data_IF_991420443734
#
_entry.id   IF_991420443734
#
_cell.length_a   1.000
_cell.length_b   1.000
_cell.length_c   1.000
_cell.angle_alpha   90.00
_cell.angle_beta   90.00
_cell.angle_gamma   90.00
#
_symmetry.space_group_name_H-M   'P 1'
#
loop_
_entity.id
_entity.type
_entity.pdbx_description
1 polymer ?
#
# COMPACT_ATOMS: atom_id res chain seq x y z
N UNK A 1 -28.84 5.85 24.02
CA UNK A 1 -27.89 5.53 23.65
C UNK A 1 -27.10 6.86 22.74
N UNK A 2 -26.42 6.78 23.11
CA UNK A 2 -25.49 7.53 23.12
C UNK A 2 -24.86 7.70 21.66
N UNK A 3 -24.40 8.50 21.16
CA UNK A 3 -24.12 8.63 19.85
C UNK A 3 -22.51 8.02 19.90
N UNK A 4 -22.37 7.44 20.82
CA UNK A 4 -21.26 6.90 21.04
C UNK A 4 -20.97 5.19 20.26
N UNK A 5 -22.81 4.76 19.90
CA UNK A 5 -22.84 3.04 19.34
C UNK A 5 -22.64 3.80 17.84
N UNK A 6 -22.74 5.19 17.48
CA UNK A 6 -22.85 5.77 16.16
C UNK A 6 -21.15 5.90 15.72
N UNK A 7 -20.57 5.59 14.60
CA UNK A 7 -19.24 4.94 14.16
C UNK A 7 -19.37 5.23 13.12
N UNK A 8 -18.24 6.17 12.39
CA UNK A 8 -18.02 6.09 11.02
C UNK A 8 -17.44 4.65 10.75
N UNK A 9 -18.11 3.73 10.45
CA UNK A 9 -17.11 2.48 10.42
C UNK A 9 -16.79 1.96 9.21
N UNK A 10 -16.94 3.28 8.53
CA UNK A 10 -16.54 2.59 7.01
C UNK A 10 -15.27 2.61 6.72
N UNK A 11 -14.39 3.32 7.67
CA UNK A 11 -13.01 3.83 7.44
C UNK A 11 -11.95 3.23 8.78
N UNK A 12 -11.40 2.09 8.90
CA UNK A 12 -10.51 1.52 9.47
C UNK A 12 -9.80 2.42 9.80
N UNK A 13 -9.54 3.14 11.13
CA UNK A 13 -8.18 3.84 11.48
C UNK A 13 -7.02 3.02 11.73
N UNK A 14 -7.27 2.22 11.67
CA UNK A 14 -5.63 0.87 11.96
C UNK A 14 -5.80 -0.50 11.19
N UNK A 15 -5.10 -0.94 10.90
CA UNK A 15 -4.37 -2.12 10.15
C UNK A 15 -4.85 -3.20 11.44
N UNK A 16 -5.52 -3.91 11.09
CA UNK A 16 -5.35 -5.20 11.79
C UNK A 16 -4.91 -6.12 11.73
N UNK A 17 -3.78 -7.09 13.09
CA UNK A 17 -3.46 -8.01 12.31
C UNK A 17 -3.66 -9.21 11.20
N UNK A 18 -4.98 -9.09 11.70
CA UNK A 18 -6.13 -10.28 10.49
C UNK A 18 -5.66 -9.20 9.18
N UNK A 19 -6.39 -8.25 9.02
CA UNK A 19 -6.03 -7.92 7.39
C UNK A 19 -5.11 -7.54 7.14
N UNK A 20 -4.05 -7.08 7.63
CA UNK A 20 -2.17 -6.97 7.83
C UNK A 20 -1.96 -8.72 6.76
N UNK A 21 -2.15 -9.70 7.57
CA UNK A 21 -1.77 -11.15 7.42
C UNK A 21 -2.90 -11.52 5.79
N UNK A 22 -3.79 -11.42 5.99
CA UNK A 22 -4.87 -11.66 4.20
C UNK A 22 -4.27 -10.44 3.65
N UNK A 23 -4.10 -9.54 3.92
CA UNK A 23 -3.19 -8.32 2.67
C UNK A 23 -1.55 -8.98 1.76
N UNK A 24 -1.25 -9.56 3.27
CA UNK A 24 0.41 -10.09 2.52
C UNK A 24 0.05 -11.07 2.08
N UNK A 25 -0.66 -12.52 2.57
CA UNK A 25 -1.01 -13.61 1.44
C UNK A 25 -1.46 -13.02 -0.22
N UNK A 26 -2.50 -12.65 -0.32
CA UNK A 26 -2.62 -11.85 -1.34
C UNK A 26 -1.68 -11.53 -1.77
N UNK A 27 -1.08 -10.47 -1.55
CA UNK A 27 0.40 -10.03 -2.09
C UNK A 27 1.27 -11.09 -2.44
N UNK A 28 1.85 -11.53 -1.98
CA UNK A 28 2.71 -12.68 -2.19
C UNK A 28 2.34 -13.87 -3.55
N UNK A 29 0.37 -14.18 -3.26
CA UNK A 29 0.02 -14.69 -4.12
C UNK A 29 0.03 -14.25 -5.01
N UNK A 30 -0.11 -13.02 -6.07
CA UNK A 30 -0.44 -12.65 -7.27
C UNK A 30 0.97 -12.17 -7.67
N UNK A 31 1.02 -12.41 -9.36
CA UNK A 31 1.81 -11.88 -10.39
C UNK A 31 1.97 -10.66 -10.33
N UNK A 32 3.37 -10.04 -10.61
CA UNK A 32 3.69 -8.69 -11.04
C UNK A 32 2.23 -7.94 -11.88
N UNK A 33 1.78 -8.58 -12.30
CA UNK A 33 0.84 -7.67 -13.31
C UNK A 33 -0.70 -8.43 -13.77
N UNK A 34 -0.58 -8.76 -12.32
CA UNK A 34 -2.39 -9.63 -12.59
C UNK A 34 -3.42 -8.30 -12.34
N UNK A 35 -4.58 -9.05 -12.66
CA UNK A 35 -6.21 -8.33 -12.70
C UNK A 35 -6.60 -8.08 -10.93
N UNK A 36 -6.97 -7.28 -10.21
CA UNK A 36 -6.77 -7.26 -8.97
C UNK A 36 -8.26 -6.60 -8.64
N UNK A 37 -9.31 -6.30 -10.07
CA UNK A 37 -10.48 -6.15 -10.08
C UNK A 37 -11.46 -6.82 -8.78
N UNK A 38 -11.17 -8.16 -8.60
CA UNK A 38 -11.91 -8.58 -7.42
C UNK A 38 -11.53 -8.57 -6.46
N UNK A 39 -10.30 -7.81 -6.01
CA UNK A 39 -10.25 -7.98 -4.93
C UNK A 39 -10.04 -6.32 -4.39
N UNK A 40 -10.21 -5.65 -5.18
CA UNK A 40 -9.78 -3.72 -4.95
C UNK A 40 -10.45 -3.20 -3.75
N UNK A 41 -12.00 -3.58 -3.91
CA UNK A 41 -12.86 -3.64 -2.48
C UNK A 41 -12.54 -4.20 -1.37
N UNK A 42 -11.55 -5.10 -1.01
CA UNK A 42 -10.65 -5.55 0.10
C UNK A 42 -9.55 -4.47 0.63
N UNK A 43 -8.92 -4.20 -0.66
CA UNK A 43 -7.87 -3.30 -0.39
C UNK A 43 -7.81 -2.19 -0.50
N UNK A 44 -8.67 -1.07 -1.18
CA UNK A 44 -9.34 0.28 -1.34
C UNK A 44 -9.09 0.85 0.38
N UNK A 45 -10.17 0.37 1.22
CA UNK A 45 -9.64 0.98 3.35
C UNK A 45 -8.40 0.66 3.89
N UNK A 46 -7.54 -0.51 3.13
CA UNK A 46 -6.29 -0.35 3.55
C UNK A 46 -5.18 0.77 2.71
N UNK A 47 -5.54 0.82 1.63
CA UNK A 47 -4.84 1.91 0.87
C UNK A 47 -5.00 3.50 1.17
N UNK A 48 -6.26 3.66 1.57
CA UNK A 48 -6.49 4.87 2.07
C UNK A 48 -6.48 4.98 3.20
N UNK A 49 -6.26 4.56 4.45
CA UNK A 49 -5.41 4.21 5.56
C UNK A 49 -4.62 5.73 5.18
N UNK A 50 -3.79 6.35 6.37
CA UNK A 50 -3.03 7.42 6.69
C UNK A 50 -1.76 6.80 6.02
N UNK A 51 -1.09 7.74 5.63
CA UNK A 51 0.59 7.29 5.35
C UNK A 51 1.12 6.94 6.57
N UNK A 52 0.52 7.94 7.61
CA UNK A 52 1.48 7.42 8.97
C UNK A 52 1.32 5.86 9.39
N UNK A 53 0.44 5.55 8.97
CA UNK A 53 -0.39 4.19 9.56
C UNK A 53 0.88 2.79 8.63
N UNK A 54 1.51 3.12 8.01
CA UNK A 54 2.02 2.39 7.08
C UNK A 54 3.35 2.59 7.02
N UNK A 55 3.52 4.02 8.01
CA UNK A 55 5.06 4.08 8.25
C UNK A 55 5.94 3.47 9.56
N UNK A 56 4.13 3.07 10.16
CA UNK A 56 4.36 2.61 11.71
C UNK A 56 4.66 1.26 11.26
N UNK A 57 4.06 0.63 10.10
CA UNK A 57 4.28 -0.78 10.19
C UNK A 57 5.23 -1.46 8.87
N UNK A 58 5.69 -0.32 8.49
CA UNK A 58 6.63 -1.00 7.37
C UNK A 58 7.98 -1.36 7.48
N UNK A 59 8.67 -0.59 8.63
CA UNK A 59 9.72 -1.45 9.41
C UNK A 59 9.66 -2.98 9.90
N UNK A 60 8.17 -3.17 9.81
CA UNK A 60 8.48 -4.48 10.94
C UNK A 60 8.60 -5.70 10.01
N UNK A 61 8.30 -5.29 8.36
CA UNK A 61 8.00 -6.54 7.85
C UNK A 61 9.43 -6.66 6.84
N UNK A 62 9.25 -8.18 6.33
CA UNK A 62 10.40 -7.81 5.57
C UNK A 62 10.72 -7.40 4.45
N UNK A 63 11.99 -7.82 3.39
CA UNK A 63 11.81 -7.23 2.61
C UNK A 63 11.26 -7.56 1.71
N UNK A 64 10.97 -9.10 1.43
CA UNK A 64 10.02 -9.62 0.30
C UNK A 64 8.40 -9.39 0.45
N UNK A 65 8.13 -8.99 2.05
CA UNK A 65 7.01 -8.77 2.37
C UNK A 65 6.55 -6.71 1.88
N UNK A 66 7.71 -6.05 1.66
CA UNK A 66 7.84 -4.89 2.12
C UNK A 66 7.53 -4.84 0.01
N UNK A 67 8.15 -5.48 -0.89
CA UNK A 67 8.31 -5.44 -1.65
C UNK A 67 6.67 -6.08 -2.87
N UNK A 68 6.32 -7.05 -2.08
CA UNK A 68 4.95 -7.80 -2.63
C UNK A 68 4.43 -6.57 -2.31
N UNK A 69 3.62 -6.35 -0.98
CA UNK A 69 3.08 -5.20 -0.88
C UNK A 69 3.37 -3.62 -1.70
N UNK A 70 4.13 -3.16 -1.99
CA UNK A 70 4.69 -1.82 -3.41
C UNK A 70 3.85 -2.79 -4.27
N UNK A 71 4.55 -3.89 -4.99
CA UNK A 71 3.74 -3.75 -5.90
C UNK A 71 2.18 -4.12 -6.08
N UNK A 72 1.24 -4.54 -4.90
CA UNK A 72 0.14 -5.17 -4.77
C UNK A 72 -0.66 -3.48 -4.85
N UNK A 73 -0.15 -2.60 -4.40
CA UNK A 73 -0.49 -1.43 -4.07
C UNK A 73 -0.37 -0.26 -5.29
N UNK A 74 0.92 -0.24 -6.23
CA UNK A 74 0.94 0.36 -7.14
C UNK A 74 0.08 -0.46 -8.00
N UNK A 75 -0.43 -1.64 -8.54
CA UNK A 75 -1.21 -2.14 -9.35
C UNK A 75 -2.87 -2.06 -9.28
N UNK A 76 -3.27 -1.84 -7.62
CA UNK A 76 -4.20 -1.84 -7.13
C UNK A 76 -5.04 -0.59 -7.36
N UNK A 77 -3.91 0.82 -6.91
CA UNK A 77 -4.15 1.98 -7.35
C UNK A 77 -4.69 2.40 -8.57
N UNK A 78 -3.51 1.68 -9.70
CA UNK A 78 -4.10 2.19 -11.15
C UNK A 78 -5.16 1.39 -11.27
N UNK A 79 -5.67 0.15 -10.60
CA UNK A 79 -6.62 -0.81 -11.12
C UNK A 79 -8.03 -0.03 -10.69
N UNK A 80 -8.01 0.75 -9.70
CA UNK A 80 -8.74 1.95 -8.87
C UNK A 80 -9.07 2.75 -9.30
N UNK A 81 -8.55 3.29 -9.60
CA UNK A 81 -8.40 4.87 -10.49
C UNK A 81 -8.01 5.30 -8.90
N UNK A 82 -7.63 5.56 -7.78
CA UNK A 82 -7.91 6.07 -6.44
C UNK A 82 -7.14 7.38 -6.47
N UNK A 83 -6.36 7.69 -7.00
CA UNK A 83 -5.67 8.66 -7.28
C UNK A 83 -5.09 9.52 -5.81
N UNK A 84 -4.36 8.57 -5.44
CA UNK A 84 -4.24 8.87 -4.02
C UNK A 84 -2.85 9.53 -4.00
N UNK A 85 -1.97 10.05 -5.24
CA UNK A 85 -1.26 10.90 -4.87
C UNK A 85 -0.13 10.41 -4.28
N UNK A 86 0.34 11.35 -3.34
CA UNK A 86 1.26 11.40 -1.88
C UNK A 86 0.75 10.83 -1.02
N UNK A 87 -0.38 10.05 -0.83
CA UNK A 87 -0.93 9.53 0.31
C UNK A 87 -0.79 8.41 0.13
N UNK A 88 -0.42 7.82 -1.11
CA UNK A 88 -0.29 6.24 -1.59
C UNK A 88 0.56 5.74 -0.43
N UNK A 89 0.45 4.37 -0.23
CA UNK A 89 1.22 3.63 0.82
C UNK A 89 2.33 3.17 0.27
N UNK A 90 2.59 2.80 -0.77
CA UNK A 90 3.67 2.66 -1.59
C UNK A 90 4.71 3.55 -1.43
N UNK A 91 4.39 4.95 -0.85
CA UNK A 91 5.53 5.83 -0.23
C UNK A 91 6.27 5.42 1.24
N UNK A 92 5.46 4.85 1.80
CA UNK A 92 5.98 5.09 3.07
C UNK A 92 6.53 3.42 3.17
N UNK A 93 5.83 2.41 2.87
CA UNK A 93 6.46 1.22 1.93
C UNK A 93 8.30 0.96 1.84
N UNK A 94 8.14 1.72 0.73
CA UNK A 94 9.01 1.65 0.00
C UNK A 94 10.80 2.67 0.87
N UNK A 95 9.81 3.93 1.65
CA UNK A 95 11.09 4.87 2.01
C UNK A 95 10.95 3.36 3.18
N UNK A 96 10.34 2.79 3.90
CA UNK A 96 11.30 2.07 4.78
C UNK A 96 12.35 1.35 4.01
N UNK A 97 11.76 0.34 3.16
CA UNK A 97 12.68 -1.02 2.25
C UNK A 97 13.89 0.06 2.02
N UNK A 98 13.95 1.07 1.85
CA UNK A 98 15.50 1.86 1.17
C UNK A 98 15.96 1.84 1.94
N UNK A 99 15.84 2.25 3.68
CA UNK A 99 16.38 2.79 4.47
C UNK A 99 17.19 2.03 5.12
N UNK A 100 16.15 0.55 4.92
CA UNK A 100 16.94 -0.92 5.81
C UNK A 100 17.86 -1.44 4.37
N UNK A 101 17.34 -1.76 3.26
CA UNK A 101 18.38 -2.39 2.69
C UNK A 101 18.59 -1.71 1.26
N UNK A 102 18.43 -0.37 0.75
CA UNK A 102 18.98 0.49 0.17
C UNK A 102 18.23 0.50 -0.95
N UNK A 103 18.42 1.05 -2.19
CA UNK A 103 17.59 1.15 -3.31
C UNK A 103 17.47 -0.05 -4.47
N UNK A 104 16.61 -0.41 -4.59
CA UNK A 104 16.20 -1.64 -5.73
C UNK A 104 15.93 -0.99 -6.90
N UNK A 105 16.83 -0.59 -7.78
CA UNK A 105 16.46 0.14 -8.79
C UNK A 105 15.63 -0.59 -9.92
N UNK A 106 15.57 -2.00 -10.13
CA UNK A 106 14.50 -2.51 -11.10
C UNK A 106 13.03 -2.47 -10.14
N UNK A 107 12.87 -2.53 -9.35
CA UNK A 107 10.86 -1.72 -8.37
C UNK A 107 11.19 -1.24 -8.76
N UNK A 108 12.44 0.23 -8.39
CA UNK A 108 11.89 1.36 -9.06
C UNK A 108 11.33 1.56 -10.38
N UNK A 109 11.81 1.35 -11.52
CA UNK A 109 11.24 1.21 -12.65
C UNK A 109 10.23 0.35 -13.05
N UNK A 110 9.97 -0.98 -12.63
CA UNK A 110 8.75 -1.45 -12.35
C UNK A 110 7.38 -0.37 -11.85
N UNK A 111 7.85 0.15 -10.58
CA UNK A 111 6.76 1.19 -10.31
C UNK A 111 6.32 2.15 -11.31
N UNK A 112 7.60 2.34 -11.38
CA UNK A 112 7.63 3.65 -12.45
C UNK A 112 6.39 3.32 -14.08
N UNK A 113 6.76 2.39 -14.30
CA UNK A 113 5.87 1.73 -15.32
C UNK A 113 4.29 1.22 -15.07
N UNK A 114 4.31 1.19 -13.90
CA UNK A 114 2.91 0.46 -13.82
C UNK A 114 1.95 1.52 -13.20
N UNK A 115 2.25 2.88 -12.71
CA UNK A 115 1.39 3.60 -12.56
C UNK A 115 1.59 5.13 -13.05
N UNK A 116 0.48 5.97 -12.45
CA UNK A 116 0.29 7.15 -13.46
C UNK A 116 0.69 8.15 -12.33
N UNK A 117 1.08 8.09 -10.98
CA UNK A 117 1.22 8.30 -10.19
C UNK A 117 2.13 8.87 -10.07
N UNK A 118 2.99 10.33 -10.27
CA UNK A 118 4.34 10.77 -10.25
C UNK A 118 4.64 10.80 -9.09
N UNK A 119 4.24 10.70 -7.63
CA UNK A 119 4.62 10.69 -6.47
C UNK A 119 5.35 9.26 -6.23
N UNK A 120 5.22 8.05 -6.88
CA UNK A 120 5.43 6.72 -6.41
C UNK A 120 6.98 6.87 -7.32
N UNK A 121 7.94 6.12 -6.45
CA UNK A 121 8.07 5.40 -5.23
C UNK A 121 8.51 6.02 -4.16
N UNK A 122 8.87 7.20 -4.41
CA UNK A 122 9.51 8.27 -3.33
C UNK A 122 9.24 9.51 -2.97
N UNK A 123 8.16 9.54 -3.12
CA UNK A 123 6.93 10.56 -2.58
C UNK A 123 7.20 12.27 -3.23
N UNK A 124 6.71 13.09 -2.69
CA UNK A 124 6.76 14.20 -2.86
C UNK A 124 8.26 14.85 -3.29
N UNK A 125 8.91 15.19 -4.32
CA UNK A 125 10.13 15.67 -4.20
C UNK A 125 10.10 17.26 -3.76
N UNK A 126 10.95 17.49 -2.33
CA UNK A 126 11.11 19.26 -1.92
C UNK A 126 12.61 19.38 -2.63
#
# INVERSE_FOLDING_TARGET
MSVDSWQPINKPKELSPEQLSQLLALASGQPKECDLTSELEFIQPLAHLEPQKWEEIAPSLGITEQKHLICLFTLAEQQGNWHLAERSPVIPLFKAMRKQHGIDKPLVQWVKAHTENKFLPFGPLL
#
